data_IF_018094594046
#
_entry.id   IF_018094594046
#
_cell.length_a   1.000
_cell.length_b   1.000
_cell.length_c   1.000
_cell.angle_alpha   90.00
_cell.angle_beta   90.00
_cell.angle_gamma   90.00
#
_symmetry.space_group_name_H-M   'P 1'
#
loop_
_entity.id
_entity.type
_entity.pdbx_description
1 polymer ?
#
# COMPACT_ATOMS: atom_id res chain seq x y z
N UNK A 1 7.23 22.01 8.46
CA UNK A 1 7.77 20.71 8.29
C UNK A 1 7.44 18.80 8.93
N UNK A 2 6.28 19.12 8.85
CA UNK A 2 5.43 18.21 9.36
C UNK A 2 4.06 16.99 8.34
N UNK A 3 4.25 17.88 7.38
CA UNK A 3 3.39 17.06 5.88
C UNK A 3 3.73 15.86 5.50
N UNK A 4 4.55 15.10 5.23
CA UNK A 4 4.78 14.39 4.46
C UNK A 4 4.52 12.97 5.01
N UNK A 5 4.67 13.44 6.45
CA UNK A 5 4.44 11.78 7.10
C UNK A 5 2.77 11.54 7.46
N UNK A 6 1.99 12.03 7.97
CA UNK A 6 0.53 12.34 7.76
C UNK A 6 0.21 11.90 6.36
N UNK A 7 0.49 12.45 5.37
CA UNK A 7 0.05 12.02 4.03
C UNK A 7 0.36 10.14 3.64
N UNK A 8 1.57 10.31 3.92
CA UNK A 8 1.83 8.55 3.54
C UNK A 8 0.88 7.69 4.34
N UNK A 9 0.35 7.95 5.71
CA UNK A 9 -0.08 6.69 6.26
C UNK A 9 -1.62 6.62 5.54
N UNK A 10 -2.32 7.82 5.59
CA UNK A 10 -3.35 7.30 5.13
C UNK A 10 -3.78 7.05 3.91
N UNK A 11 -2.69 7.18 2.65
CA UNK A 11 -2.83 6.70 1.69
C UNK A 11 -2.26 5.60 1.70
N UNK A 12 -1.64 4.37 2.89
CA UNK A 12 -0.91 3.42 2.58
C UNK A 12 -2.73 2.52 3.15
N UNK A 13 -3.40 2.86 4.02
CA UNK A 13 -3.84 2.41 4.82
C UNK A 13 -5.01 1.81 3.57
N UNK A 14 -5.24 2.84 2.52
CA UNK A 14 -6.43 2.22 1.53
C UNK A 14 -5.60 1.55 0.30
N UNK A 15 -4.39 1.30 0.25
CA UNK A 15 -3.77 0.25 -0.89
C UNK A 15 -3.71 -1.08 -0.10
N UNK A 16 -3.29 -0.91 1.14
CA UNK A 16 -3.26 -2.09 2.33
C UNK A 16 -4.88 -2.95 1.95
N UNK A 17 -6.04 -1.97 2.43
CA UNK A 17 -7.11 -2.67 2.36
C UNK A 17 -7.70 -3.45 0.74
N UNK A 18 -7.16 -2.56 -0.01
CA UNK A 18 -7.47 -3.41 -1.43
C UNK A 18 -6.53 -4.04 -2.30
N UNK A 19 -5.43 -4.25 -1.70
CA UNK A 19 -4.47 -5.55 -1.49
C UNK A 19 -5.03 -6.43 -0.67
N UNK A 20 -5.19 -6.83 0.50
CA UNK A 20 -6.08 -7.19 0.91
C UNK A 20 -7.42 -8.24 0.56
N UNK A 21 -8.16 -7.39 0.05
CA UNK A 21 -9.58 -7.71 -0.78
C UNK A 21 -9.16 -8.28 -2.12
N UNK A 22 -8.29 -7.78 -2.67
CA UNK A 22 -7.58 -8.98 -3.95
C UNK A 22 -6.68 -9.70 -3.98
N UNK A 23 -5.99 -9.49 -2.75
CA UNK A 23 -4.76 -10.78 -2.62
C UNK A 23 -5.37 -12.17 -3.50
N UNK A 24 -6.22 -12.69 -3.67
CA UNK A 24 -6.51 -13.63 -4.05
C UNK A 24 -6.89 -14.06 -5.96
N UNK A 25 -7.17 -12.84 -6.40
CA UNK A 25 -7.21 -11.82 -7.93
C UNK A 25 -5.51 -11.84 -8.06
N UNK A 26 -4.21 -11.93 -7.33
CA UNK A 26 -3.27 -11.40 -8.08
C UNK A 26 -2.20 -11.76 -8.06
N UNK A 27 -2.33 -13.46 -7.68
CA UNK A 27 -1.57 -14.68 -7.85
C UNK A 27 -0.80 -14.63 -7.04
N UNK A 28 -0.50 -15.21 -5.76
CA UNK A 28 0.24 -14.81 -5.06
C UNK A 28 -0.14 -14.18 -3.47
N UNK A 29 -1.41 -14.66 -3.38
CA UNK A 29 -2.30 -13.90 -2.01
C UNK A 29 -0.84 -14.18 -0.45
N UNK A 30 -0.50 -15.13 -0.79
CA UNK A 30 0.18 -15.10 0.59
C UNK A 30 1.71 -14.08 0.96
N UNK A 31 1.94 -14.00 -0.74
CA UNK A 31 3.35 -12.61 -0.79
C UNK A 31 2.77 -11.14 -0.56
N UNK A 32 1.54 -11.07 -0.92
CA UNK A 32 0.70 -10.02 -0.86
C UNK A 32 0.36 -9.65 0.28
N UNK A 33 -0.06 -10.49 1.49
CA UNK A 33 -0.57 -10.80 2.37
C UNK A 33 0.99 -10.04 3.83
N UNK A 34 1.68 -11.09 3.31
CA UNK A 34 3.24 -10.90 3.65
C UNK A 34 3.81 -9.40 3.66
N UNK A 35 3.73 -9.10 2.53
CA UNK A 35 3.65 -7.66 2.45
C UNK A 35 3.43 -6.50 3.48
N UNK A 36 1.72 -6.66 3.12
CA UNK A 36 1.32 -5.95 4.25
C UNK A 36 1.33 -5.67 5.93
N UNK A 37 1.59 -7.40 5.69
CA UNK A 37 1.72 -7.34 7.28
C UNK A 37 3.37 -6.69 7.90
N UNK A 38 4.12 -6.67 7.02
CA UNK A 38 5.39 -6.38 7.38
C UNK A 38 5.43 -4.69 7.37
N UNK A 39 4.77 -3.94 6.49
CA UNK A 39 4.55 -2.52 6.32
C UNK A 39 3.65 -2.25 7.49
N UNK A 40 2.99 -3.00 8.22
CA UNK A 40 2.16 -2.80 9.52
C UNK A 40 3.54 -2.68 10.62
N UNK A 41 4.24 -3.51 10.63
CA UNK A 41 5.26 -3.64 11.81
C UNK A 41 6.12 -2.87 11.30
N UNK A 42 6.40 -2.42 10.39
CA UNK A 42 7.25 -1.20 9.88
C UNK A 42 6.84 -0.08 10.50
N UNK A 43 5.78 0.54 10.55
CA UNK A 43 5.04 1.18 10.87
C UNK A 43 4.58 1.27 12.61
N UNK A 44 4.54 0.24 13.06
CA UNK A 44 4.28 0.01 15.05
C UNK A 44 5.66 0.34 15.30
N UNK A 45 6.66 -0.03 14.55
CA UNK A 45 7.93 -0.06 15.17
C UNK A 45 8.01 1.45 14.69
N UNK A 46 7.58 2.37 14.24
CA UNK A 46 8.62 3.77 13.92
C UNK A 46 9.44 3.44 12.73
N UNK A 47 9.55 2.37 12.07
CA UNK A 47 10.67 1.84 11.28
C UNK A 47 10.49 2.43 9.72
N UNK A 48 10.32 4.09 9.51
CA UNK A 48 9.77 4.79 8.46
C UNK A 48 10.63 4.19 7.32
N UNK A 49 11.43 4.09 7.35
CA UNK A 49 12.26 3.84 6.30
C UNK A 49 12.03 2.43 5.35
N UNK A 50 11.39 1.75 5.98
CA UNK A 50 11.04 0.03 5.57
C UNK A 50 9.47 0.71 5.27
N UNK A 51 8.78 1.36 6.02
CA UNK A 51 7.86 0.88 5.84
C UNK A 51 7.28 2.45 3.98
N UNK A 52 7.69 3.26 4.00
CA UNK A 52 8.17 3.65 2.61
C UNK A 52 8.38 2.94 1.58
N UNK A 53 9.42 1.77 1.44
CA UNK A 53 9.81 0.86 0.50
C UNK A 53 8.74 0.23 0.53
N UNK A 54 7.98 -0.69 1.10
CA UNK A 54 7.01 -0.96 1.52
C UNK A 54 5.38 -1.01 0.95
N UNK A 55 5.12 0.43 1.10
CA UNK A 55 4.35 1.34 0.36
C UNK A 55 4.51 1.09 -0.60
N UNK A 56 5.59 1.40 -1.13
CA UNK A 56 6.20 2.16 -3.01
C UNK A 56 5.72 0.81 -3.55
N UNK A 57 6.09 -0.63 -2.92
CA UNK A 57 5.85 -1.95 -3.88
C UNK A 57 4.58 -1.43 -3.37
N UNK A 58 4.02 -1.76 -2.63
CA UNK A 58 2.15 -1.85 -2.52
C UNK A 58 1.45 -1.22 -3.56
N UNK A 59 2.28 0.16 -4.05
CA UNK A 59 1.29 0.79 -4.93
C UNK A 59 1.62 0.00 -6.32
N UNK A 60 3.13 0.00 -6.38
CA UNK A 60 3.46 -0.98 -8.17
C UNK A 60 2.42 -2.21 -8.05
N UNK A 61 2.31 -2.43 -7.12
CA UNK A 61 1.33 -3.95 -7.34
C UNK A 61 -0.36 -3.92 -7.56
N UNK A 62 -0.45 -2.55 -7.09
CA UNK A 62 -2.14 -2.05 -7.33
C UNK A 62 -2.24 -1.07 -8.53
N UNK A 63 -0.91 -0.52 -9.07
CA UNK A 63 -1.33 0.13 -10.62
C UNK A 63 -1.88 -0.74 -11.59
N UNK A 64 -1.54 -1.76 -12.17
CA UNK A 64 -2.08 -2.61 -13.07
C UNK A 64 -3.98 -2.54 -13.21
N UNK A 65 -4.00 -2.83 -12.05
CA UNK A 65 -5.89 -2.46 -11.24
C UNK A 65 -6.24 -1.33 -11.57
N UNK A 66 -5.81 -0.43 -11.45
CA UNK A 66 -5.72 0.94 -12.00
C UNK A 66 -6.27 1.25 -13.67
N UNK A 67 -4.99 0.67 -14.36
CA UNK A 67 -4.76 0.56 -15.73
C UNK A 67 -5.74 -0.45 -16.46
N UNK A 68 -6.38 -0.46 -15.22
CA UNK A 68 -7.50 -1.86 -16.15
C UNK A 68 -9.00 -0.99 -15.30
N UNK A 69 -8.93 0.19 -14.98
CA UNK A 69 -10.15 0.63 -15.12
C UNK A 69 -11.12 0.85 -13.19
N UNK A 70 -10.36 0.12 -12.62
CA UNK A 70 -10.18 0.24 -11.07
C UNK A 70 -9.95 1.28 -10.46
N UNK A 71 -10.89 2.34 -10.43
CA UNK A 71 -10.55 4.04 -9.83
C UNK A 71 -10.56 3.91 -8.03
N UNK A 72 -10.53 3.04 -7.59
CA UNK A 72 -10.42 3.24 -5.64
C UNK A 72 -9.16 3.21 -5.57
N UNK A 73 -8.26 2.50 -6.35
CA UNK A 73 -6.66 2.21 -6.17
C UNK A 73 -5.57 3.53 -5.76
N UNK A 74 -6.23 4.43 -6.07
CA UNK A 74 -5.34 6.29 -6.34
C UNK A 74 -6.70 7.30 -5.98
N UNK A 75 -7.91 7.39 -5.47
CA UNK A 75 -8.77 8.22 -5.62
C UNK A 75 -8.13 9.68 -5.16
N UNK A 76 -6.92 9.45 -4.34
CA UNK A 76 -6.47 10.70 -2.83
C UNK A 76 -5.13 10.78 -3.60
N UNK A 77 -4.61 10.09 -4.58
CA UNK A 77 -2.40 10.90 -4.86
C UNK A 77 -2.91 12.08 -5.10
N UNK A 78 -2.22 13.12 -5.14
CA UNK A 78 -1.31 14.35 -5.39
C UNK A 78 0.42 14.16 -5.60
N UNK A 79 1.55 14.14 -6.05
CA UNK A 79 2.93 14.57 -5.57
C UNK A 79 2.73 15.80 -4.65
#
# INVERSE_FOLDING_TARGET
MVERHGRMTGMAEYVEDFLEARASFIGGEPVVKAIVRRYREGLEQGNNATASVLGELMLEIAKPFGDLGDPEWRSDWKP
#
